data_IF_962157824188
#
_entry.id   IF_962157824188
#
_cell.length_a   1.000
_cell.length_b   1.000
_cell.length_c   1.000
_cell.angle_alpha   90.00
_cell.angle_beta   90.00
_cell.angle_gamma   90.00
#
_symmetry.space_group_name_H-M   'P 1'
#
loop_
_entity.id
_entity.type
_entity.pdbx_description
1 polymer ?
#
# COMPACT_ATOMS: atom_id res chain seq x y z
N UNK A 1 -53.14 22.10 82.27
CA UNK A 1 -51.88 22.25 81.84
C UNK A 1 -51.10 20.61 81.38
N UNK A 2 -50.48 20.36 81.15
CA UNK A 2 -49.57 20.78 80.58
C UNK A 2 -48.92 20.35 79.32
N UNK A 3 -48.70 21.53 78.59
CA UNK A 3 -47.41 20.90 77.21
C UNK A 3 -46.29 20.08 77.03
N UNK A 4 -46.52 19.12 75.89
CA UNK A 4 -45.40 18.84 75.24
C UNK A 4 -45.64 18.21 74.09
N UNK A 5 -45.55 19.52 73.01
CA UNK A 5 -45.30 19.28 72.15
C UNK A 5 -43.86 19.10 71.40
N UNK A 6 -43.47 18.28 70.62
CA UNK A 6 -42.14 18.52 69.62
C UNK A 6 -41.60 17.08 69.71
N UNK A 7 -40.92 16.75 68.49
CA UNK A 7 -39.83 16.05 67.59
C UNK A 7 -41.04 14.33 67.70
N UNK A 8 -41.42 14.50 66.66
CA UNK A 8 -41.23 13.00 65.56
C UNK A 8 -41.63 13.18 64.26
N UNK A 9 -41.41 14.60 63.54
CA UNK A 9 -40.93 14.87 62.66
C UNK A 9 -39.05 14.01 62.34
N UNK A 10 -39.21 12.96 61.59
CA UNK A 10 -38.46 12.68 60.97
C UNK A 10 -38.46 11.24 60.21
N UNK A 11 -38.84 10.79 59.48
CA UNK A 11 -37.87 9.75 57.99
C UNK A 11 -38.35 8.42 58.35
N UNK A 12 -39.59 8.01 57.77
CA UNK A 12 -39.48 6.70 57.18
C UNK A 12 -38.99 7.01 56.11
N UNK A 13 -37.72 5.84 56.04
CA UNK A 13 -36.28 5.79 54.94
C UNK A 13 -36.87 4.75 54.25
N UNK A 14 -37.32 5.52 52.31
CA UNK A 14 -37.36 5.16 51.62
C UNK A 14 -35.89 4.09 51.42
N UNK A 15 -35.61 2.90 51.64
CA UNK A 15 -35.04 2.12 51.01
C UNK A 15 -34.46 2.19 49.41
N UNK A 16 -33.80 3.20 49.44
CA UNK A 16 -33.79 3.02 47.47
C UNK A 16 -32.63 1.68 47.67
N UNK A 17 -32.98 0.56 47.26
CA UNK A 17 -32.56 -0.38 46.59
C UNK A 17 -30.89 -0.21 45.79
N UNK A 18 -30.28 -0.16 46.12
CA UNK A 18 -28.82 0.39 44.87
C UNK A 18 -28.99 -0.74 44.18
N UNK A 19 -29.20 -1.09 43.26
CA UNK A 19 -28.78 -1.41 41.59
C UNK A 19 -27.10 -1.57 42.10
N UNK A 20 -26.27 -2.84 42.11
CA UNK A 20 -25.35 -3.19 42.30
C UNK A 20 -24.94 -3.02 41.23
N UNK A 21 -24.18 -2.03 40.51
CA UNK A 21 -23.36 -1.56 39.48
C UNK A 21 -22.40 -2.73 39.27
N UNK A 22 -22.19 -4.03 38.56
CA UNK A 22 -21.25 -4.47 38.69
C UNK A 22 -20.63 -3.83 37.53
N UNK A 23 -19.58 -3.11 38.11
CA UNK A 23 -18.38 -3.21 37.50
C UNK A 23 -17.91 -4.20 36.76
N UNK A 24 -16.63 -3.87 35.74
CA UNK A 24 -16.35 -4.92 34.54
C UNK A 24 -14.57 -5.12 35.68
N UNK A 25 -14.09 -6.71 35.95
CA UNK A 25 -13.13 -7.06 36.43
C UNK A 25 -12.01 -6.65 35.49
N UNK A 26 -11.11 -6.38 36.44
CA UNK A 26 -9.73 -6.35 35.71
C UNK A 26 -9.09 -7.86 34.38
N UNK A 27 -9.57 -8.90 35.78
CA UNK A 27 -9.39 -10.38 34.75
C UNK A 27 -10.39 -9.99 33.26
N UNK A 28 -11.31 -9.46 33.22
CA UNK A 28 -12.10 -9.89 32.08
C UNK A 28 -11.29 -8.64 30.61
N UNK A 29 -10.88 -7.78 31.53
CA UNK A 29 -10.35 -6.97 30.23
C UNK A 29 -8.69 -7.44 29.92
N UNK A 30 -8.39 -8.23 31.10
CA UNK A 30 -6.95 -9.06 30.85
C UNK A 30 -7.11 -10.44 29.50
N UNK A 31 -8.13 -11.04 29.70
CA UNK A 31 -8.54 -11.85 28.74
C UNK A 31 -8.68 -11.55 27.25
N UNK A 32 -9.52 -10.06 27.29
CA UNK A 32 -9.64 -9.56 25.85
C UNK A 32 -8.64 -9.33 25.48
N UNK A 33 -7.27 -8.84 26.75
CA UNK A 33 -6.00 -8.26 25.53
C UNK A 33 -5.71 -9.32 25.06
N UNK A 34 -5.33 -10.31 25.58
CA UNK A 34 -4.98 -11.40 25.65
C UNK A 34 -5.44 -12.13 23.66
N UNK A 35 -6.43 -11.92 23.73
CA UNK A 35 -6.83 -12.57 22.69
C UNK A 35 -6.95 -12.02 21.69
N UNK A 36 -6.97 -10.60 21.75
CA UNK A 36 -6.70 -9.49 20.96
C UNK A 36 -5.25 -9.61 20.26
N UNK A 37 -4.12 -10.03 21.35
CA UNK A 37 -2.94 -10.03 20.86
C UNK A 37 -2.71 -11.14 20.24
N UNK A 38 -3.16 -12.63 20.07
CA UNK A 38 -2.99 -13.67 19.77
C UNK A 38 -3.77 -13.64 18.51
N UNK A 39 -4.84 -12.21 17.81
CA UNK A 39 -5.25 -12.40 16.89
C UNK A 39 -4.64 -11.48 16.06
N UNK A 40 -4.04 -10.63 16.65
CA UNK A 40 -3.28 -9.64 16.27
C UNK A 40 -1.82 -10.04 15.26
N UNK A 41 -1.25 -10.81 16.46
CA UNK A 41 -0.20 -12.35 15.89
C UNK A 41 -0.86 -12.75 14.81
N UNK A 42 -1.81 -13.65 14.53
CA UNK A 42 -2.20 -14.40 13.63
C UNK A 42 -2.08 -13.94 12.00
N UNK A 43 -3.05 -12.75 12.39
CA UNK A 43 -3.47 -11.82 11.19
C UNK A 43 -2.33 -10.74 10.59
N UNK A 44 -1.64 -10.10 11.45
CA UNK A 44 -0.72 -9.30 10.79
C UNK A 44 0.81 -9.70 9.79
N UNK A 45 0.94 -11.02 10.21
CA UNK A 45 2.10 -11.48 9.12
C UNK A 45 1.08 -11.61 7.82
N UNK A 46 0.62 -12.45 8.09
CA UNK A 46 0.17 -12.81 6.75
C UNK A 46 -0.65 -11.52 5.57
N UNK A 47 -1.11 -10.32 6.35
CA UNK A 47 -1.60 -9.36 5.21
C UNK A 47 -0.38 -8.55 4.34
N UNK A 48 0.48 -8.51 5.26
CA UNK A 48 2.13 -8.11 4.78
C UNK A 48 2.55 -8.60 3.82
N UNK A 49 2.47 -10.19 3.79
CA UNK A 49 3.13 -11.01 2.85
C UNK A 49 2.28 -10.98 1.66
N UNK A 50 1.03 -10.75 1.77
CA UNK A 50 -0.63 -10.24 0.16
C UNK A 50 0.25 -9.37 -0.43
N UNK A 51 -0.09 -7.91 0.26
CA UNK A 51 0.30 -7.26 -0.05
C UNK A 51 1.92 -6.64 -1.14
N UNK A 52 2.95 -7.79 -0.33
CA UNK A 52 4.15 -7.28 -1.10
C UNK A 52 4.23 -8.50 -2.84
N UNK A 53 3.32 -9.52 -2.61
CA UNK A 53 3.24 -10.18 -3.58
C UNK A 53 2.32 -9.82 -5.05
N UNK A 54 1.25 -8.84 -4.25
CA UNK A 54 0.24 -8.10 -5.27
C UNK A 54 1.50 -6.71 -5.54
N UNK A 55 1.89 -5.94 -4.88
CA UNK A 55 2.93 -5.43 -5.55
C UNK A 55 4.04 -5.90 -6.71
N UNK A 56 4.44 -6.90 -6.77
CA UNK A 56 5.30 -7.61 -7.12
C UNK A 56 5.04 -7.47 -8.45
N UNK A 57 4.08 -8.16 -8.77
CA UNK A 57 2.98 -8.81 -9.68
C UNK A 57 2.56 -7.36 -10.66
N UNK A 58 2.23 -6.65 -9.69
CA UNK A 58 1.81 -5.21 -10.67
C UNK A 58 2.76 -4.96 -11.27
N UNK A 59 3.73 -4.67 -10.87
CA UNK A 59 5.21 -4.32 -10.89
C UNK A 59 5.17 -4.75 -12.51
N UNK A 60 5.44 -6.36 -12.24
CA UNK A 60 5.64 -7.16 -13.98
C UNK A 60 4.64 -6.78 -14.77
N UNK A 61 3.46 -6.05 -14.37
CA UNK A 61 2.42 -5.69 -15.44
C UNK A 61 2.57 -4.64 -15.73
N UNK A 62 2.76 -3.66 -15.30
CA UNK A 62 3.26 -2.37 -15.84
C UNK A 62 4.47 -2.25 -16.58
N UNK A 63 5.68 -3.17 -16.40
CA UNK A 63 6.82 -3.02 -17.08
C UNK A 63 6.32 -3.89 -18.48
N UNK A 64 5.47 -5.07 -18.29
CA UNK A 64 5.12 -5.57 -19.68
C UNK A 64 4.16 -4.47 -20.22
N UNK A 65 3.30 -3.42 -19.56
CA UNK A 65 2.85 -2.57 -20.90
C UNK A 65 3.38 -1.39 -20.95
N UNK A 66 4.39 -1.26 -20.03
CA UNK A 66 5.34 0.00 -21.05
C UNK A 66 6.15 -0.46 -21.82
N UNK A 67 7.10 -2.01 -21.78
CA UNK A 67 7.29 -3.11 -22.99
C UNK A 67 6.90 -2.90 -23.95
N UNK A 68 5.25 -3.43 -24.15
CA UNK A 68 4.58 -3.01 -25.32
C UNK A 68 3.87 -2.01 -25.90
N UNK A 69 4.13 -0.58 -25.11
CA UNK A 69 4.51 0.65 -25.79
C UNK A 69 5.75 1.32 -26.08
N UNK A 70 7.05 0.94 -25.80
CA UNK A 70 8.28 0.56 -26.18
C UNK A 70 8.36 0.20 -27.77
N UNK A 71 7.91 -1.24 -28.01
CA UNK A 71 7.34 -2.14 -29.03
C UNK A 71 6.79 -1.09 -30.13
N UNK A 72 5.33 -0.41 -30.16
CA UNK A 72 4.67 -0.06 -30.95
C UNK A 72 5.14 1.69 -30.85
N UNK A 73 6.00 2.30 -30.36
CA UNK A 73 7.43 3.51 -30.70
C UNK A 73 8.39 3.30 -32.01
N UNK A 74 8.75 1.64 -31.66
CA UNK A 74 9.47 1.16 -32.45
C UNK A 74 8.88 0.98 -33.94
N UNK A 75 7.77 0.38 -33.81
CA UNK A 75 7.10 0.13 -34.74
C UNK A 75 7.13 1.47 -35.75
N UNK A 76 6.50 2.60 -35.33
CA UNK A 76 6.51 4.27 -35.87
C UNK A 76 8.05 4.55 -36.30
N UNK A 77 8.66 4.43 -35.47
CA UNK A 77 10.07 5.45 -35.12
C UNK A 77 11.30 4.96 -35.72
N UNK A 78 11.08 3.11 -35.60
CA UNK A 78 12.21 2.60 -36.40
C UNK A 78 13.13 1.77 -34.95
N UNK A 79 13.44 2.52 -34.22
CA UNK A 79 13.98 2.62 -33.09
C UNK A 79 13.39 2.48 -31.59
N UNK A 80 13.84 1.77 -30.58
CA UNK A 80 13.72 2.17 -29.38
C UNK A 80 13.94 4.04 -28.97
N UNK A 81 13.41 4.58 -27.85
CA UNK A 81 14.06 5.89 -27.35
C UNK A 81 14.87 5.64 -26.92
N UNK A 82 16.15 6.92 -26.96
CA UNK A 82 17.72 6.95 -26.58
C UNK A 82 17.58 7.07 -24.75
N UNK A 83 18.58 6.86 -23.76
CA UNK A 83 18.35 6.83 -22.77
C UNK A 83 18.27 8.50 -22.30
N UNK A 84 18.08 9.66 -22.98
CA UNK A 84 18.18 10.32 -22.80
C UNK A 84 16.46 11.31 -22.68
N UNK A 85 15.87 10.42 -23.67
CA UNK A 85 14.06 10.25 -24.05
C UNK A 85 13.73 9.98 -23.38
N UNK A 86 13.94 8.39 -22.81
CA UNK A 86 13.60 7.74 -21.69
C UNK A 86 11.80 7.40 -21.97
N UNK A 87 11.93 7.14 -20.62
CA UNK A 87 9.58 6.63 -21.04
C UNK A 87 9.04 8.14 -21.30
N UNK A 88 9.39 9.05 -21.24
CA UNK A 88 8.23 10.16 -21.07
C UNK A 88 7.92 10.32 -23.05
N UNK A 89 9.32 9.95 -23.69
CA UNK A 89 8.72 9.80 -25.43
C UNK A 89 7.46 9.08 -25.44
N UNK A 90 7.30 8.25 -24.81
CA UNK A 90 6.19 7.10 -24.91
C UNK A 90 4.48 8.38 -24.70
N UNK A 91 4.60 9.64 -23.89
CA UNK A 91 3.69 10.07 -23.94
C UNK A 91 4.04 11.50 -24.50
N UNK A 92 4.93 11.95 -24.67
CA UNK A 92 5.14 13.10 -25.60
C UNK A 92 6.19 12.96 -26.23
N UNK A 93 5.84 13.45 -28.09
CA UNK A 93 6.66 13.58 -28.79
C UNK A 93 8.22 14.05 -28.55
N UNK A 94 9.03 12.79 -28.78
CA UNK A 94 10.67 14.16 -28.50
C UNK A 94 11.25 14.80 -29.70
N UNK A 95 10.60 15.07 -30.72
CA UNK A 95 11.10 15.72 -31.81
C UNK A 95 10.79 14.78 -32.71
N UNK A 96 10.38 13.56 -32.99
CA UNK A 96 10.42 12.41 -34.02
C UNK A 96 9.08 12.79 -34.53
N UNK A 97 9.61 12.96 -36.39
CA UNK A 97 8.68 13.40 -37.37
C UNK A 97 7.93 12.16 -37.86
N UNK A 98 7.79 10.70 -37.16
CA UNK A 98 6.98 9.54 -37.39
C UNK A 98 6.26 9.11 -36.30
N UNK A 99 6.18 10.24 -35.02
CA UNK A 99 5.66 9.75 -33.88
C UNK A 99 4.34 9.55 -34.08
N UNK A 100 3.30 8.51 -33.73
CA UNK A 100 2.08 8.54 -33.66
C UNK A 100 1.56 8.52 -32.66
N UNK A 101 2.19 8.52 -31.19
CA UNK A 101 1.66 8.70 -29.65
C UNK A 101 0.43 8.82 -29.51
N UNK A 102 0.40 9.36 -28.28
CA UNK A 102 0.62 8.99 -27.05
C UNK A 102 0.65 7.51 -27.07
N UNK A 103 1.61 6.39 -26.89
CA UNK A 103 1.43 5.05 -26.45
C UNK A 103 1.22 4.63 -25.36
N UNK A 104 1.08 5.54 -24.52
CA UNK A 104 0.58 5.34 -22.83
C UNK A 104 -0.83 6.44 -22.64
N UNK A 105 -2.08 6.10 -22.16
CA UNK A 105 -3.28 6.87 -21.82
C UNK A 105 -3.01 7.40 -20.54
N UNK A 106 -1.93 7.48 -19.87
CA UNK A 106 -2.19 8.63 -18.62
C UNK A 106 -1.17 8.46 -18.15
N UNK A 107 -0.17 8.79 -18.90
CA UNK A 107 1.60 9.03 -19.06
C UNK A 107 2.38 7.63 -18.20
N UNK A 108 3.25 7.88 -17.88
CA UNK A 108 4.43 7.10 -17.37
C UNK A 108 4.21 6.88 -16.19
N UNK A 109 3.00 5.53 -15.35
CA UNK A 109 3.26 5.29 -14.13
C UNK A 109 4.47 5.49 -13.30
N UNK A 110 3.99 5.72 -12.07
CA UNK A 110 4.94 4.65 -11.38
C UNK A 110 4.77 3.61 -10.80
N UNK A 111 5.79 3.16 -10.05
CA UNK A 111 5.97 1.65 -9.81
C UNK A 111 5.15 1.55 -8.47
N UNK A 112 4.74 0.16 -8.04
CA UNK A 112 3.85 0.30 -6.76
C UNK A 112 4.62 0.17 -5.00
N UNK A 113 6.35 0.97 -5.18
CA UNK A 113 5.97 1.64 -4.47
C UNK A 113 6.95 3.08 -4.67
N UNK A 114 6.16 3.68 -5.41
CA UNK A 114 5.83 5.04 -5.65
C UNK A 114 7.36 5.88 -6.40
N UNK A 115 7.85 5.10 -6.74
CA UNK A 115 9.47 5.33 -7.57
C UNK A 115 9.39 5.25 -8.87
N UNK A 116 10.22 5.95 -9.48
CA UNK A 116 10.34 5.64 -11.17
C UNK A 116 10.43 4.16 -11.60
N UNK A 117 9.95 4.19 -13.10
CA UNK A 117 10.83 3.01 -13.95
C UNK A 117 12.13 3.64 -14.40
N UNK A 118 13.23 2.45 -13.56
CA UNK A 118 14.19 2.45 -14.61
C UNK A 118 14.19 2.27 -16.03
N UNK A 119 14.74 2.57 -16.93
CA UNK A 119 15.15 2.39 -18.51
C UNK A 119 16.33 2.66 -19.00
N UNK A 120 17.19 1.46 -19.68
CA UNK A 120 18.12 1.17 -20.03
C UNK A 120 18.29 0.94 -21.54
N UNK A 121 18.84 1.89 -22.35
CA UNK A 121 19.27 1.63 -23.77
C UNK A 121 20.63 1.94 -24.18
N UNK A 122 21.64 1.46 -24.71
CA UNK A 122 21.07 -0.07 -24.47
C UNK A 122 20.99 -0.99 -23.38
N UNK A 123 19.98 -1.90 -23.72
CA UNK A 123 19.22 -3.10 -22.14
C UNK A 123 20.88 -3.52 -21.83
N UNK A 124 21.15 -4.70 -20.83
CA UNK A 124 22.04 -5.37 -20.27
C UNK A 124 21.24 -6.68 -20.45
N UNK A 125 20.28 -7.27 -20.49
CA UNK A 125 19.51 -8.05 -21.05
C UNK A 125 18.63 -8.51 -22.41
N UNK A 126 18.69 -7.29 -23.13
CA UNK A 126 17.96 -7.03 -24.18
C UNK A 126 18.42 -6.12 -25.25
N UNK A 127 17.86 -5.69 -25.94
CA UNK A 127 17.95 -4.11 -26.57
C UNK A 127 17.48 -3.12 -25.84
N UNK A 128 16.46 -3.28 -25.25
CA UNK A 128 16.52 -2.66 -23.92
C UNK A 128 15.54 -2.84 -22.80
N UNK A 129 16.29 -2.45 -21.37
CA UNK A 129 15.59 -3.14 -20.52
C UNK A 129 14.60 -1.85 -19.11
N UNK A 130 13.53 -2.23 -18.59
CA UNK A 130 12.78 -1.72 -18.13
C UNK A 130 12.91 -2.29 -16.49
N UNK A 131 13.01 -1.47 -15.30
CA UNK A 131 12.83 -2.30 -14.03
C UNK A 131 12.69 -1.50 -13.15
N UNK A 132 12.58 -1.87 -12.02
CA UNK A 132 12.37 -1.40 -10.67
C UNK A 132 13.13 -1.93 -9.47
N UNK A 133 13.21 -1.20 -8.77
CA UNK A 133 14.54 -1.40 -7.41
C UNK A 133 13.31 -1.96 -6.17
N UNK A 134 12.58 -2.42 -6.55
CA UNK A 134 11.51 -2.75 -5.46
C UNK A 134 11.24 -2.02 -3.95
N UNK A 135 11.19 -2.20 -3.07
CA UNK A 135 10.64 -1.39 -1.85
C UNK A 135 11.67 -0.78 -0.95
N UNK A 136 12.86 -1.06 -1.37
CA UNK A 136 13.48 -0.47 -0.68
C UNK A 136 14.90 0.38 -1.44
N UNK A 137 14.74 0.84 -3.31
CA UNK A 137 15.67 1.17 -4.04
C UNK A 137 16.93 0.63 -4.25
N UNK A 138 17.43 0.10 -4.04
CA UNK A 138 18.34 -0.43 -4.02
C UNK A 138 18.33 -1.54 -5.31
N UNK A 139 19.60 -1.97 -6.03
CA UNK A 139 19.96 -3.42 -6.41
C UNK A 139 20.18 -4.21 -5.71
N UNK A 140 19.12 -5.63 -6.21
CA UNK A 140 19.01 -6.73 -5.44
C UNK A 140 17.86 -6.62 -4.73
N UNK A 141 18.45 -7.38 -3.24
CA UNK A 141 17.50 -7.52 -2.33
C UNK A 141 17.05 -8.58 -2.35
N UNK A 142 15.72 -9.02 -1.66
CA UNK A 142 15.04 -10.17 -1.39
C UNK A 142 13.36 -9.72 -1.12
N UNK A 143 12.36 -10.30 -1.67
CA UNK A 143 10.66 -9.92 -1.56
C UNK A 143 10.48 -8.92 -2.22
N UNK A 144 9.82 -7.91 -0.93
CA UNK A 144 9.59 -6.39 -1.66
C UNK A 144 10.71 -5.76 -2.04
N UNK A 145 12.11 -6.03 -1.64
CA UNK A 145 12.82 -5.36 -2.33
C UNK A 145 13.68 -6.04 -2.95
N UNK A 146 12.91 -6.95 -3.53
CA UNK A 146 13.93 -8.37 -4.53
C UNK A 146 13.30 -7.21 -6.09
N UNK A 147 14.43 -6.48 -7.11
CA UNK A 147 13.98 -5.84 -8.55
C UNK A 147 13.09 -6.57 -9.26
N UNK A 148 12.08 -5.70 -10.02
CA UNK A 148 11.52 -6.56 -10.90
C UNK A 148 11.96 -6.29 -12.29
N UNK A 149 12.54 -6.66 -13.58
CA UNK A 149 13.04 -6.44 -14.86
C UNK A 149 12.07 -6.89 -15.84
N UNK A 150 11.96 -6.38 -16.68
CA UNK A 150 11.54 -6.75 -18.27
C UNK A 150 11.95 -8.46 -18.91
N UNK A 151 13.20 -8.81 -18.16
CA UNK A 151 13.90 -9.76 -18.70
C UNK A 151 13.49 -11.03 -17.19
N UNK A 152 12.96 -10.98 -16.48
CA UNK A 152 12.03 -12.21 -15.96
C UNK A 152 10.51 -12.83 -16.09
#
# INVERSE_FOLDING_TARGET
>A
MTKTEIANREKSRSEKRRRHQRGFSLMELMIVMVILGLLASLVGPAMFKKLGTAKQKTAKTQIGMLMTALDAYRLDIGHYPSQQEGLESLVVNPGEDKWDGPYLKKGVPLDPWDSEYYYLNPGEHGEVDIYSLGADNREGGEKENADVGSWE
#
